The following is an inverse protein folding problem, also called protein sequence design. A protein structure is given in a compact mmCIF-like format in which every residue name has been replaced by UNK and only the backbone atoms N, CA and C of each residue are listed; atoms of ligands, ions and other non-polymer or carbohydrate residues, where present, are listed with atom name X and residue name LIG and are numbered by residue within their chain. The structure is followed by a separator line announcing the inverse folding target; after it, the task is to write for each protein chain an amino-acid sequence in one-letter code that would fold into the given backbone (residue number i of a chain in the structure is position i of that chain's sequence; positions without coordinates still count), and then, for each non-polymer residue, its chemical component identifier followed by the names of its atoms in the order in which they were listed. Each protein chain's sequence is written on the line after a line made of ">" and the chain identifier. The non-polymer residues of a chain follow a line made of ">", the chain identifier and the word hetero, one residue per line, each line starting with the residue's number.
data_IF_919857132439
#
_entry.id   IF_919857132439
#
_cell.length_a   1.000
_cell.length_b   1.000
_cell.length_c   1.000
_cell.angle_alpha   90.00
_cell.angle_beta   90.00
_cell.angle_gamma   90.00
#
_symmetry.space_group_name_H-M   'P 1'
#
loop_
_entity.id
_entity.type
_entity.pdbx_description
1 polymer ?
#
# COMPACT_ATOMS: atom_id res chain seq x y z
N UNK A 1 -24.93 -9.50 -26.51
CA UNK A 1 -24.90 -9.04 -24.79
C UNK A 1 -23.80 -10.16 -24.34
N UNK A 2 -22.48 -10.48 -24.77
CA UNK A 2 -21.67 -11.17 -24.35
C UNK A 2 -20.09 -9.92 -24.88
N UNK A 3 -20.18 -8.64 -25.20
CA UNK A 3 -19.36 -7.82 -25.90
C UNK A 3 -19.17 -6.44 -24.98
N UNK A 4 -20.94 -6.51 -23.93
CA UNK A 4 -20.84 -5.24 -23.51
C UNK A 4 -20.48 -5.85 -22.03
N UNK A 5 -20.48 -6.92 -21.41
CA UNK A 5 -19.71 -7.80 -20.37
C UNK A 5 -17.75 -7.38 -19.98
N UNK A 6 -17.79 -8.10 -21.04
CA UNK A 6 -16.38 -7.94 -21.36
C UNK A 6 -15.55 -5.84 -21.48
N UNK A 7 -16.37 -5.70 -21.72
CA UNK A 7 -15.64 -4.18 -22.18
C UNK A 7 -15.78 -3.47 -20.67
N UNK A 8 -16.71 -3.84 -19.30
CA UNK A 8 -17.26 -3.34 -18.24
C UNK A 8 -15.65 -3.69 -17.53
N UNK A 9 -15.45 -5.19 -17.33
CA UNK A 9 -14.32 -5.72 -16.87
C UNK A 9 -13.03 -5.03 -17.28
N UNK A 10 -12.82 -4.29 -18.34
CA UNK A 10 -11.61 -3.69 -18.84
C UNK A 10 -11.85 -2.50 -18.70
N UNK A 11 -12.70 -1.79 -17.71
CA UNK A 11 -13.05 -0.29 -17.39
C UNK A 11 -12.38 0.15 -16.67
N UNK A 12 -12.00 1.19 -16.57
CA UNK A 12 -10.90 1.98 -15.28
C UNK A 12 -11.81 2.00 -14.20
N UNK A 13 -13.31 1.86 -14.17
CA UNK A 13 -13.86 2.48 -13.17
C UNK A 13 -13.69 0.58 -12.40
N UNK A 14 -13.57 -0.68 -12.87
CA UNK A 14 -13.23 -1.73 -12.84
C UNK A 14 -12.43 -2.11 -11.68
N UNK A 15 -11.21 -1.55 -12.19
CA UNK A 15 -9.78 -0.82 -11.31
C UNK A 15 -9.94 -0.04 -10.19
N UNK A 16 -11.25 0.66 -9.66
CA UNK A 16 -11.18 1.46 -9.14
C UNK A 16 -10.98 3.18 -9.32
N UNK A 17 -10.71 3.30 -10.17
CA UNK A 17 -10.53 4.80 -11.13
C UNK A 17 -11.73 5.49 -11.57
N UNK A 18 -12.90 5.56 -10.92
CA UNK A 18 -13.50 6.27 -10.78
C UNK A 18 -13.71 7.95 -11.97
N UNK A 19 -14.48 8.51 -11.95
CA UNK A 19 -15.01 9.65 -12.58
C UNK A 19 -15.63 10.35 -11.68
N UNK A 20 -15.50 11.56 -10.85
CA UNK A 20 -13.98 12.26 -10.47
C UNK A 20 -13.34 10.69 -9.51
N UNK A 21 -11.82 11.03 -9.84
CA UNK A 21 -11.41 10.17 -8.87
C UNK A 21 -11.13 10.51 -7.45
N UNK A 22 -11.53 9.63 -6.63
CA UNK A 22 -11.61 9.45 -5.09
C UNK A 22 -11.77 10.65 -4.83
N UNK A 23 -13.02 10.62 -4.84
CA UNK A 23 -13.88 12.29 -4.37
C UNK A 23 -13.90 12.59 -2.97
N UNK A 24 -13.81 11.28 -2.11
CA UNK A 24 -13.69 11.15 -0.66
C UNK A 24 -12.36 11.36 -0.34
N UNK A 25 -11.26 11.58 -0.94
CA UNK A 25 -10.02 11.73 -0.56
C UNK A 25 -9.30 10.38 0.71
N UNK A 26 -9.87 9.17 0.35
CA UNK A 26 -9.65 8.01 1.20
C UNK A 26 -8.01 8.17 0.74
N UNK A 27 -7.16 7.53 -0.15
CA UNK A 27 -6.11 7.38 -0.33
C UNK A 27 -5.16 8.10 0.53
N UNK A 28 -5.88 9.87 0.76
CA UNK A 28 -5.03 10.88 1.39
C UNK A 28 -5.25 10.94 3.14
N UNK A 29 -6.33 10.02 3.68
CA UNK A 29 -6.82 10.60 4.66
C UNK A 29 -6.74 9.20 5.90
N UNK A 30 -7.08 9.54 6.66
CA UNK A 30 -6.79 8.50 8.41
C UNK A 30 -8.17 8.84 8.69
N UNK A 31 -8.53 7.54 9.77
CA UNK A 31 -9.55 7.87 10.82
C UNK A 31 -8.98 8.48 12.15
N UNK A 32 -7.69 8.08 12.40
CA UNK A 32 -6.87 8.34 13.46
C UNK A 32 -6.04 9.41 13.17
N UNK A 33 -5.39 10.11 12.27
CA UNK A 33 -4.29 10.60 12.28
C UNK A 33 -4.88 12.34 11.28
N UNK A 34 -4.57 13.52 11.79
CA UNK A 34 -4.40 14.30 10.63
C UNK A 34 -3.69 14.17 9.96
N UNK A 35 -4.14 14.76 8.25
CA UNK A 35 -3.62 14.59 6.80
C UNK A 35 -1.68 15.01 7.08
N UNK A 36 -1.73 15.86 7.57
CA UNK A 36 -0.26 16.07 7.71
C UNK A 36 0.36 15.56 8.59
N UNK A 37 -0.36 14.99 9.80
CA UNK A 37 0.67 13.41 10.69
C UNK A 37 0.93 12.76 9.59
N UNK A 38 -0.47 12.01 9.16
CA UNK A 38 -0.07 10.40 8.41
C UNK A 38 0.68 10.90 6.98
N UNK A 39 0.62 12.28 6.59
CA UNK A 39 1.96 12.24 5.82
C UNK A 39 3.46 12.42 5.68
N UNK A 40 3.69 13.08 7.11
CA UNK A 40 4.83 12.74 7.82
C UNK A 40 5.53 11.31 8.24
N UNK A 41 4.37 10.44 8.72
CA UNK A 41 4.59 9.18 8.95
C UNK A 41 5.20 8.70 7.47
N UNK A 42 4.30 8.75 6.53
CA UNK A 42 4.74 8.20 5.45
C UNK A 42 5.83 8.44 5.23
N UNK A 43 5.90 9.70 5.13
CA UNK A 43 7.35 9.99 4.70
C UNK A 43 8.66 9.36 5.30
N UNK A 44 8.24 9.83 6.17
CA UNK A 44 9.30 8.69 7.57
C UNK A 44 9.43 7.05 6.88
N UNK A 45 8.55 7.04 6.52
CA UNK A 45 8.53 5.24 6.17
C UNK A 45 9.12 5.11 4.73
N UNK A 46 8.90 6.13 3.60
CA UNK A 46 9.83 6.62 2.59
C UNK A 46 11.18 6.92 2.70
N UNK A 47 11.38 7.65 3.72
CA UNK A 47 12.99 7.72 3.66
C UNK A 47 13.24 6.75 4.52
N UNK A 48 12.93 5.61 5.38
CA UNK A 48 13.71 4.89 6.06
C UNK A 48 13.55 3.52 5.21
N UNK A 49 12.90 3.10 3.95
CA UNK A 49 12.79 2.08 2.88
C UNK A 49 14.08 2.42 1.58
N UNK A 50 13.93 4.18 1.35
CA UNK A 50 15.01 3.95 0.06
C UNK A 50 16.66 4.35 1.12
N UNK A 51 16.54 4.68 2.27
CA UNK A 51 17.99 4.14 2.70
C UNK A 51 18.04 2.79 3.14
N UNK A 52 17.57 1.95 3.65
CA UNK A 52 17.29 0.86 3.63
C UNK A 52 17.89 0.32 2.15
N UNK A 53 17.15 0.72 1.29
CA UNK A 53 17.66 0.00 0.18
C UNK A 53 19.09 0.10 -0.54
N UNK A 54 19.25 1.33 -0.47
CA UNK A 54 20.29 2.11 -0.83
C UNK A 54 21.80 1.39 0.28
N UNK A 55 21.54 1.42 1.54
CA UNK A 55 22.73 0.43 2.11
C UNK A 55 22.39 -0.82 1.82
N UNK A 56 21.79 -1.23 1.45
CA UNK A 56 21.69 -2.30 1.24
C UNK A 56 22.56 -2.52 -0.19
N UNK A 57 22.02 -2.27 -1.36
CA UNK A 57 22.39 -2.19 -2.44
C UNK A 57 24.15 -1.88 -2.06
N UNK A 58 24.85 -0.95 -1.73
CA UNK A 58 26.00 -0.47 -1.30
C UNK A 58 27.07 -1.48 -0.56
N UNK A 59 26.40 -1.84 0.75
CA UNK A 59 26.78 -2.88 0.71
C UNK A 59 27.13 -4.36 0.35
N UNK A 60 26.17 -4.73 -0.18
CA UNK A 60 26.31 -5.88 -1.82
C UNK A 60 27.40 -5.43 -2.77
N UNK A 61 27.53 -4.26 -3.31
CA UNK A 61 28.35 -3.72 -4.41
C UNK A 61 30.04 -3.39 -3.78
N UNK A 62 30.03 -3.10 -2.40
CA UNK A 62 31.51 -2.99 -1.86
C UNK A 62 31.90 -4.05 -1.11
N UNK A 63 31.05 -4.91 -0.66
CA UNK A 63 31.49 -5.63 0.89
C UNK A 63 31.41 -6.82 0.06
N UNK A 64 30.45 -7.52 -0.94
CA UNK A 64 30.14 -8.37 -1.26
C UNK A 64 30.63 -8.97 -3.31
N UNK A 65 30.70 -7.92 -3.72
CA UNK A 65 31.05 -7.43 -5.30
C UNK A 65 29.95 -8.00 -5.88
N UNK A 66 29.48 -8.07 -5.38
CA UNK A 66 27.51 -9.03 -6.09
C UNK A 66 26.69 -8.23 -6.10
N UNK A 67 26.69 -7.24 -6.54
CA UNK A 67 25.69 -5.83 -7.12
C UNK A 67 25.05 -5.84 -8.11
N UNK A 68 25.40 -7.24 -8.59
CA UNK A 68 24.63 -7.73 -10.22
C UNK A 68 23.43 -8.33 -10.09
N UNK A 69 23.52 -9.63 -8.60
CA UNK A 69 22.29 -9.99 -8.48
C UNK A 69 21.45 -9.53 -7.57
N UNK A 70 21.30 -8.29 -7.68
CA UNK A 70 20.17 -7.10 -6.58
C UNK A 70 19.21 -7.36 -7.16
N UNK A 71 18.80 -7.11 -8.30
CA UNK A 71 17.66 -7.05 -9.72
C UNK A 71 17.22 -8.40 -9.46
N UNK A 72 17.98 -9.53 -9.46
CA UNK A 72 17.55 -10.57 -9.17
C UNK A 72 16.66 -11.25 -8.19
N UNK A 73 16.47 -10.61 -7.29
CA UNK A 73 15.76 -11.13 -5.66
C UNK A 73 13.87 -10.44 -6.01
N UNK A 74 13.37 -11.25 -5.89
CA UNK A 74 12.04 -10.49 -5.56
C UNK A 74 11.74 -9.73 -4.77
N UNK A 75 12.44 -9.81 -3.71
CA UNK A 75 12.62 -9.36 -1.88
C UNK A 75 12.80 -7.60 -2.65
N UNK A 76 14.15 -7.35 -3.19
CA UNK A 76 14.27 -5.96 -3.87
C UNK A 76 13.78 -5.52 -4.38
N UNK A 77 13.05 -6.48 -5.58
CA UNK A 77 12.26 -5.51 -6.67
C UNK A 77 10.89 -4.75 -5.93
N UNK A 78 9.99 -6.00 -5.38
CA UNK A 78 9.14 -5.38 -4.44
C UNK A 78 9.08 -4.69 -3.16
N UNK A 79 10.51 -4.61 -2.88
CA UNK A 79 11.06 -3.61 -1.69
C UNK A 79 11.03 -2.06 -2.54
N UNK A 80 11.63 -2.50 -3.68
CA UNK A 80 11.45 -0.72 -4.45
C UNK A 80 10.21 -0.03 -4.95
N UNK A 81 9.12 -0.94 -4.95
CA UNK A 81 7.74 -1.09 -5.12
C UNK A 81 7.51 -0.55 -3.69
N UNK A 82 8.01 -0.68 -2.39
CA UNK A 82 7.48 -0.24 -1.68
C UNK A 82 7.74 1.22 -0.97
N UNK A 83 9.37 1.00 -1.45
CA UNK A 83 9.82 3.02 -1.15
C UNK A 83 9.44 3.56 -2.15
N UNK A 84 8.34 3.30 -3.84
CA UNK A 84 7.78 4.17 -4.45
C UNK A 84 6.65 4.33 -4.09
N UNK A 85 5.94 3.82 -3.57
CA UNK A 85 4.68 3.89 -3.32
C UNK A 85 4.11 4.81 -1.78
N UNK A 86 5.35 4.35 -1.02
CA UNK A 86 5.40 5.25 0.54
C UNK A 86 5.92 6.92 -0.17
N UNK A 87 6.83 7.37 -1.18
CA UNK A 87 7.33 8.13 -1.99
C UNK A 87 5.63 8.97 -2.20
N UNK A 88 5.16 8.85 -2.83
CA UNK A 88 4.41 8.84 -3.84
C UNK A 88 3.01 9.12 -3.07
N UNK A 89 2.64 8.10 -2.25
CA UNK A 89 1.38 8.41 -1.11
C UNK A 89 1.48 9.53 -0.14
N UNK A 90 2.92 9.64 0.17
CA UNK A 90 2.94 10.87 1.35
C UNK A 90 3.29 12.67 0.41
N UNK A 91 3.86 11.98 -0.69
CA UNK A 91 3.67 13.60 -1.04
C UNK A 91 2.22 14.01 -1.60
N UNK A 92 1.41 13.25 -1.91
CA UNK A 92 -0.26 13.24 -2.58
C UNK A 92 -0.53 13.89 -0.89
N UNK A 93 -0.56 13.01 0.36
CA UNK A 93 -0.97 13.19 1.45
C UNK A 93 -0.68 14.40 1.91
N UNK A 94 0.90 14.95 1.72
CA UNK A 94 1.22 16.20 2.37
C UNK A 94 0.59 17.15 1.62
N UNK A 95 0.31 17.28 0.42
CA UNK A 95 0.22 18.48 -0.78
C UNK A 95 -1.63 18.40 -0.50
N UNK A 96 -2.07 16.97 -0.26
CA UNK A 96 -3.52 17.75 0.38
C UNK A 96 -3.81 18.38 1.91
N UNK A 97 -2.80 17.99 2.63
CA UNK A 97 -2.53 18.89 4.01
C UNK A 97 -2.26 20.32 3.75
N UNK A 98 -1.53 20.53 2.76
CA UNK A 98 -1.01 21.83 2.50
C UNK A 98 -2.44 22.57 1.85
N UNK A 99 -2.76 22.32 0.58
CA UNK A 99 -3.79 22.49 0.24
C UNK A 99 -5.07 22.78 0.63
N UNK A 100 -5.42 22.88 2.40
CA UNK A 100 -6.49 23.04 3.07
C UNK A 100 -7.57 22.30 3.18
N UNK A 101 -6.75 20.25 2.64
CA UNK A 101 -7.84 19.14 2.41
C UNK A 101 -8.89 19.58 1.39
N UNK A 102 -8.73 20.04 0.14
CA UNK A 102 -9.45 20.46 -0.86
C UNK A 102 -9.49 18.89 -1.90
N UNK A 103 -8.15 19.10 -2.06
CA UNK A 103 -7.84 18.21 -2.95
C UNK A 103 -6.50 17.94 -3.34
N UNK A 104 -5.69 16.81 -3.96
CA UNK A 104 -4.29 15.94 -3.94
C UNK A 104 -4.13 15.82 -5.54
N UNK A 105 -2.80 16.03 -5.92
CA UNK A 105 -2.30 16.05 -7.30
C UNK A 105 -2.82 14.75 -8.02
N UNK A 106 -2.77 13.38 -7.58
CA UNK A 106 -3.50 12.34 -8.61
C UNK A 106 -4.54 12.83 -9.12
N UNK A 107 -5.67 13.35 -8.50
CA UNK A 107 -7.09 13.88 -8.93
C UNK A 107 -6.97 14.22 -9.90
N UNK A 108 -5.91 15.23 -10.51
CA UNK A 108 -6.06 16.03 -11.81
C UNK A 108 -4.90 15.02 -12.93
N UNK A 109 -4.61 14.12 -12.12
CA UNK A 109 -3.67 13.48 -13.00
C UNK A 109 -3.94 12.54 -14.29
N UNK A 110 -3.66 12.26 -15.68
CA UNK A 110 -4.15 11.28 -16.29
C UNK A 110 -4.41 10.03 -15.68
N UNK A 111 -6.04 8.74 -16.12
CA UNK A 111 -6.12 8.18 -15.61
C UNK A 111 -5.61 6.93 -15.21
N UNK A 112 -4.15 6.85 -16.64
CA UNK A 112 -3.63 5.71 -16.46
C UNK A 112 -2.61 6.00 -15.24
N UNK A 113 -2.25 7.16 -14.79
CA UNK A 113 -1.37 7.05 -13.96
C UNK A 113 -1.74 7.08 -12.11
N UNK A 114 -3.30 7.82 -12.30
CA UNK A 114 -4.43 6.88 -11.50
C UNK A 114 -4.26 5.48 -10.90
N UNK A 115 -4.47 4.59 -12.49
CA UNK A 115 -4.56 3.10 -12.41
C UNK A 115 -3.42 2.60 -11.86
N UNK A 116 -2.13 3.35 -11.99
CA UNK A 116 -1.25 2.63 -11.40
C UNK A 116 -0.53 2.81 -10.37
N UNK A 117 -1.23 3.90 -9.40
CA UNK A 117 -0.64 4.05 -8.19
C UNK A 117 -2.05 3.07 -7.98
N UNK A 118 -3.60 3.11 -7.87
CA UNK A 118 -4.35 2.11 -7.06
C UNK A 118 -3.47 0.50 -7.17
N UNK A 119 -2.73 0.14 -8.55
CA UNK A 119 -1.75 -1.35 -8.60
C UNK A 119 -0.99 -1.36 -7.36
N UNK A 120 -0.44 -0.25 -8.05
CA UNK A 120 1.13 -0.03 -6.75
C UNK A 120 0.58 -0.49 -5.03
N UNK A 121 -0.80 0.58 -5.07
CA UNK A 121 -1.12 0.52 -3.01
C UNK A 121 -1.71 -1.37 -3.44
N UNK A 122 -2.55 -1.85 -4.13
CA UNK A 122 -2.55 -3.81 -4.38
C UNK A 122 -1.20 -4.03 -3.87
N UNK A 123 -0.61 -4.20 -5.09
CA UNK A 123 1.01 -4.50 -4.48
C UNK A 123 1.79 -4.75 -3.71
N UNK A 124 1.91 -3.39 -3.05
CA UNK A 124 2.57 -3.24 -1.76
C UNK A 124 1.42 -3.84 -0.57
N UNK A 125 0.38 -4.02 -0.59
CA UNK A 125 -0.50 -4.79 0.47
C UNK A 125 -0.09 -6.26 0.60
N UNK A 126 0.26 -6.83 -0.42
CA UNK A 126 0.49 -8.26 -0.40
C UNK A 126 1.31 -8.44 -0.49
N UNK A 127 2.40 -8.06 -1.73
CA UNK A 127 3.64 -8.42 -1.91
C UNK A 127 4.53 -8.78 -0.92
N UNK A 128 4.74 -7.77 0.33
CA UNK A 128 5.69 -7.71 1.41
C UNK A 128 5.25 -8.94 2.44
N UNK A 129 3.57 -8.94 2.47
CA UNK A 129 3.25 -10.34 3.40
C UNK A 129 3.78 -11.37 2.64
N UNK A 130 3.76 -11.80 1.68
CA UNK A 130 4.11 -12.54 1.05
C UNK A 130 5.86 -13.22 1.13
N UNK A 131 6.35 -12.20 1.26
CA UNK A 131 7.93 -11.72 1.08
C UNK A 131 8.26 -12.26 2.66
N UNK A 132 7.41 -11.80 3.60
CA UNK A 132 7.95 -12.29 5.10
C UNK A 132 7.12 -13.78 5.42
N UNK A 133 6.58 -14.55 5.15
CA UNK A 133 5.81 -15.67 4.86
C UNK A 133 6.66 -16.07 4.44
N UNK A 134 7.17 -16.55 3.26
CA UNK A 134 8.17 -16.83 2.52
C UNK A 134 9.59 -17.31 3.33
N UNK A 135 9.96 -16.00 3.52
CA UNK A 135 11.47 -15.49 4.30
C UNK A 135 11.60 -16.85 5.13
N UNK A 136 10.70 -16.40 6.03
CA UNK A 136 10.79 -16.92 7.87
C UNK A 136 10.35 -18.39 7.86
N UNK A 137 9.57 -18.66 6.70
CA UNK A 137 8.98 -19.85 6.73
C UNK A 137 10.03 -21.19 5.51
N UNK A 138 11.15 -20.46 4.77
CA UNK A 138 11.38 -21.58 3.82
C UNK A 138 13.04 -20.93 3.64
N UNK A 139 13.17 -19.76 3.95
CA UNK A 139 15.02 -18.74 3.54
C UNK A 139 15.29 -18.83 4.52
N UNK A 140 14.93 -18.42 5.75
CA UNK A 140 15.63 -18.24 6.82
C UNK A 140 16.21 -19.11 7.43
N UNK A 141 18.05 -19.31 8.23
CA UNK A 141 18.40 -19.90 8.20
C UNK A 141 19.30 -20.03 9.69
N UNK A 142 20.42 -20.37 9.99
CA UNK A 142 20.95 -20.33 11.46
C UNK A 142 21.67 -18.99 10.42
N UNK A 143 22.05 -18.82 9.32
CA UNK A 143 23.00 -17.51 9.07
C UNK A 143 22.49 -16.07 8.95
N UNK A 144 20.90 -15.79 8.81
CA UNK A 144 19.94 -14.95 8.91
C UNK A 144 20.46 -13.74 9.95
N UNK A 145 21.12 -14.05 11.47
CA UNK A 145 21.25 -13.58 12.79
C UNK A 145 23.04 -13.58 12.58
N UNK A 146 23.92 -13.88 11.56
CA UNK A 146 24.90 -13.99 11.95
C UNK A 146 26.08 -12.62 11.83
N UNK A 147 25.87 -11.72 11.60
CA UNK A 147 26.47 -10.47 11.71
C UNK A 147 25.10 -9.40 11.98
N UNK A 148 25.40 -8.04 12.45
CA UNK A 148 24.84 -6.95 12.55
C UNK A 148 24.10 -6.42 11.04
N UNK A 149 24.98 -6.53 10.44
CA UNK A 149 24.85 -5.90 8.86
C UNK A 149 22.94 -7.08 8.47
N UNK A 150 23.88 -8.22 8.71
CA UNK A 150 22.51 -9.79 8.32
C UNK A 150 21.38 -9.57 8.85
N UNK A 151 21.36 -9.17 10.06
CA UNK A 151 20.53 -9.48 11.34
C UNK A 151 19.43 -7.88 10.71
N UNK A 152 20.33 -6.60 10.47
CA UNK A 152 19.54 -5.43 10.07
C UNK A 152 18.82 -5.63 9.30
N UNK A 153 19.54 -6.18 7.89
CA UNK A 153 18.86 -6.32 6.66
C UNK A 153 17.79 -7.05 6.20
N UNK A 154 17.68 -8.16 7.01
CA UNK A 154 16.92 -9.44 6.87
C UNK A 154 15.52 -8.85 7.59
N UNK A 155 15.75 -8.41 8.88
CA UNK A 155 14.64 -8.07 9.76
C UNK A 155 14.08 -6.09 8.67
N UNK A 156 14.42 -5.94 8.38
CA UNK A 156 13.88 -4.45 7.45
C UNK A 156 13.22 -5.16 6.14
N UNK A 157 14.02 -6.10 5.45
CA UNK A 157 13.53 -6.12 4.14
C UNK A 157 12.27 -7.66 4.34
N UNK A 158 12.09 -8.25 5.08
CA UNK A 158 11.45 -9.43 5.16
C UNK A 158 10.65 -9.47 6.79
N UNK A 159 10.34 -8.38 7.54
CA UNK A 159 9.57 -7.74 8.80
C UNK A 159 8.86 -6.85 8.52
N UNK A 160 9.88 -5.60 8.66
CA UNK A 160 9.82 -4.36 8.66
C UNK A 160 8.85 -3.77 7.92
N UNK A 161 9.25 -4.43 6.40
CA UNK A 161 8.32 -4.62 5.12
C UNK A 161 6.58 -4.75 5.43
N UNK A 162 6.23 -5.45 6.02
CA UNK A 162 4.82 -6.06 6.41
C UNK A 162 4.09 -5.56 7.53
N UNK A 163 5.04 -4.74 8.49
CA UNK A 163 4.72 -3.81 9.67
C UNK A 163 4.86 -2.64 8.97
N UNK A 164 5.05 -1.90 7.78
CA UNK A 164 4.31 -0.71 6.90
C UNK A 164 3.38 -0.84 6.38
N UNK A 165 3.42 -1.83 6.02
CA UNK A 165 2.25 -2.57 5.15
C UNK A 165 1.07 -2.53 5.90
N UNK A 166 0.86 -2.98 7.46
CA UNK A 166 0.02 -3.09 8.04
C UNK A 166 -0.28 -1.42 8.89
N UNK A 167 0.52 -0.90 8.49
CA UNK A 167 0.58 0.69 8.77
C UNK A 167 -0.62 1.41 8.00
N UNK A 168 -0.28 0.86 6.74
CA UNK A 168 -1.18 1.15 5.28
C UNK A 168 -2.73 0.95 5.54
N UNK A 169 -2.76 -0.48 5.68
CA UNK A 169 -3.76 -1.53 5.80
C UNK A 169 -4.83 -1.05 6.86
N UNK A 170 -4.44 -0.52 7.93
CA UNK A 170 -4.69 -0.55 9.75
C UNK A 170 -5.10 1.16 9.92
N UNK A 171 -4.54 1.92 9.42
CA UNK A 171 -4.30 3.34 9.93
C UNK A 171 -4.90 4.24 9.00
N UNK A 172 -4.78 4.22 7.57
CA UNK A 172 -6.11 4.84 6.65
C UNK A 172 -6.96 4.73 6.39
N UNK A 173 -7.70 5.84 5.54
CA UNK A 173 -9.15 5.43 4.79
C UNK A 173 -9.05 4.65 3.23
N UNK A 174 -7.57 4.63 3.15
CA UNK A 174 -7.70 3.42 1.59
C UNK A 174 -8.47 2.44 1.49
N UNK A 175 -9.20 2.44 0.61
CA UNK A 175 -10.71 1.12 0.80
C UNK A 175 -9.66 -0.41 0.26
N UNK A 176 -10.82 -1.24 0.15
CA UNK A 176 -9.89 -2.60 -0.27
C UNK A 176 -10.66 -2.45 -2.25
N UNK A 177 -8.81 -3.05 -2.24
CA UNK A 177 -8.59 -2.76 -3.59
C UNK A 177 -9.77 -4.17 -4.44
N UNK A 178 -10.14 -3.40 -5.85
CA UNK A 178 -11.28 -3.98 -6.25
C UNK A 178 -10.52 -5.50 -6.62
N UNK A 179 -11.47 -6.85 -6.89
CA UNK A 179 -11.04 -8.06 -7.41
C UNK A 179 -10.58 -7.66 -8.49
N UNK A 180 -11.02 -7.43 -9.26
CA UNK A 180 -10.19 -7.02 -10.75
C UNK A 180 -8.50 -6.62 -11.03
N UNK A 181 -7.86 -6.52 -9.60
CA UNK A 181 -6.68 -6.59 -9.38
C UNK A 181 -6.13 -7.77 -9.31
N UNK A 182 -6.47 -8.97 -8.73
CA UNK A 182 -5.56 -10.10 -8.39
C UNK A 182 -4.81 -10.16 -9.93
N UNK A 183 -5.64 -10.15 -10.98
CA UNK A 183 -4.74 -10.10 -12.29
C UNK A 183 -3.49 -9.93 -12.56
N UNK A 184 -3.75 -8.27 -12.82
CA UNK A 184 -2.34 -7.57 -13.03
C UNK A 184 -1.46 -7.30 -11.55
N UNK A 185 -2.00 -7.65 -10.84
CA UNK A 185 -1.20 -7.75 -9.31
C UNK A 185 -0.26 -9.15 -9.65
N UNK A 186 -0.97 -10.04 -10.06
CA UNK A 186 -0.33 -11.17 -10.18
C UNK A 186 0.70 -11.36 -11.26
N UNK A 187 0.70 -10.73 -12.44
CA UNK A 187 1.39 -10.58 -13.49
C UNK A 187 3.18 -9.95 -13.16
N UNK A 188 3.60 -9.30 -12.34
CA UNK A 188 4.95 -9.37 -11.56
C UNK A 188 5.06 -10.20 -11.21
N UNK A 189 4.28 -11.07 -10.36
CA UNK A 189 4.74 -11.92 -9.69
C UNK A 189 4.88 -13.21 -10.32
N UNK A 190 4.44 -13.61 -11.73
CA UNK A 190 4.16 -14.65 -12.53
C UNK A 190 5.83 -14.39 -13.26
N UNK A 191 6.10 -13.20 -13.60
CA UNK A 191 6.99 -12.17 -14.87
C UNK A 191 8.76 -12.23 -13.76
N UNK A 192 8.49 -12.66 -12.34
CA UNK A 192 9.57 -12.68 -11.49
C UNK A 192 10.02 -14.21 -11.57
N UNK A 193 9.00 -15.12 -12.10
CA UNK A 193 9.80 -16.91 -12.55
C UNK A 193 10.68 -16.67 -13.97
N UNK A 194 10.45 -15.54 -14.59
CA UNK A 194 11.69 -15.15 -15.95
C UNK A 194 12.43 -14.61 -15.81
N UNK A 195 12.08 -13.70 -14.74
CA UNK A 195 13.51 -12.91 -14.27
C UNK A 195 14.57 -13.82 -13.54
N UNK A 196 13.80 -14.48 -12.95
CA UNK A 196 14.85 -15.67 -12.18
C UNK A 196 15.37 -16.53 -13.05
N UNK A 197 14.97 -17.11 -13.93
CA UNK A 197 15.48 -18.16 -15.08
C UNK A 197 16.26 -17.26 -15.84
N UNK A 198 16.39 -16.47 -15.91
CA UNK A 198 16.90 -15.52 -17.25
C UNK A 198 18.43 -14.98 -16.14
N UNK A 199 18.19 -14.72 -14.82
CA UNK A 199 19.09 -15.30 -13.78
C UNK A 199 20.12 -15.71 -14.03
N UNK A 200 19.70 -17.43 -13.51
CA UNK A 200 20.18 -18.58 -13.82
C UNK A 200 21.06 -19.04 -15.04
N UNK A 201 20.72 -18.07 -15.73
CA UNK A 201 20.89 -18.23 -17.67
C UNK A 201 22.03 -17.38 -17.97
N UNK A 202 21.79 -16.41 -16.71
CA UNK A 202 23.21 -15.31 -17.50
C UNK A 202 24.12 -15.11 -16.32
N UNK A 203 23.71 -15.35 -15.02
CA UNK A 203 24.60 -15.36 -14.39
C UNK A 203 25.34 -16.41 -13.03
N UNK A 204 24.74 -17.92 -13.60
CA UNK A 204 24.82 -19.31 -13.37
C UNK A 204 24.34 -19.61 -11.91
N UNK A 205 23.30 -18.80 -11.58
CA UNK A 205 22.55 -19.51 -10.31
C UNK A 205 21.18 -18.93 -10.31
N UNK A 206 20.36 -19.92 -9.31
CA UNK A 206 19.28 -19.89 -9.03
C UNK A 206 18.88 -18.90 -7.94
N UNK A 207 18.26 -17.61 -8.00
CA UNK A 207 18.19 -16.80 -6.77
C UNK A 207 17.25 -17.56 -5.23
N UNK A 208 16.32 -18.49 -5.42
CA UNK A 208 16.13 -19.41 -4.83
C UNK A 208 16.30 -20.24 -4.76
N UNK A 209 16.84 -21.51 -3.83
CA UNK A 209 16.70 -22.89 -4.15
C UNK A 209 15.64 -23.71 -4.59
N UNK A 210 14.83 -23.60 -4.19
CA UNK A 210 13.28 -24.05 -4.66
C UNK A 210 12.71 -24.00 -5.93
N UNK A 211 13.61 -22.54 -6.58
CA UNK A 211 13.53 -22.75 -8.11
C UNK A 211 14.23 -23.29 -8.88
N UNK A 212 15.62 -24.22 -8.20
CA UNK A 212 16.27 -25.23 -9.19
C UNK A 212 15.30 -26.46 -9.18
N UNK A 213 15.12 -26.41 -11.00
CA UNK A 213 14.98 -27.76 -11.14
C UNK A 213 15.65 -29.45 -10.75
N UNK A 214 17.00 -28.93 -11.14
CA UNK A 214 18.08 -30.00 -10.61
C UNK A 214 17.58 -30.69 -9.08
N UNK A 215 17.62 -29.62 -8.20
CA UNK A 215 17.65 -29.69 -6.93
C UNK A 215 15.97 -30.56 -6.19
N UNK A 216 14.63 -29.87 -6.78
CA UNK A 216 13.81 -29.80 -6.13
C UNK A 216 12.75 -30.69 -7.25
N UNK A 217 12.98 -30.81 -8.16
CA UNK A 217 12.61 -31.37 -9.41
C UNK A 217 11.05 -31.48 -9.13
N UNK A 218 9.96 -31.95 -8.60
CA UNK A 218 8.90 -32.49 -8.91
C UNK A 218 8.14 -31.31 -7.56
N UNK A 219 8.82 -31.18 -6.55
CA UNK A 219 8.25 -30.03 -5.57
C UNK A 219 8.70 -28.71 -5.87
N UNK A 220 9.11 -28.44 -6.93
CA UNK A 220 9.75 -27.08 -8.14
C UNK A 220 7.96 -26.42 -8.14
N UNK A 221 6.67 -27.19 -9.24
CA UNK A 221 5.66 -27.03 -9.15
C UNK A 221 5.19 -26.86 -8.41
N UNK A 222 5.12 -27.52 -6.93
CA UNK A 222 4.53 -27.02 -5.51
C UNK A 222 4.93 -25.85 -4.88
N UNK A 223 5.93 -25.03 -4.88
CA UNK A 223 6.20 -24.27 -4.57
C UNK A 223 5.96 -22.95 -5.57
N UNK A 224 5.69 -23.10 -6.92
CA UNK A 224 5.29 -21.99 -7.77
C UNK A 224 3.43 -22.00 -6.95
N UNK A 225 3.02 -22.80 -7.35
CA UNK A 225 1.47 -22.72 -7.30
C UNK A 225 1.21 -22.58 -5.80
N UNK A 226 1.83 -23.16 -4.56
CA UNK A 226 1.57 -22.99 -3.74
C UNK A 226 2.12 -21.39 -3.11
N UNK A 227 2.95 -20.24 -3.95
CA UNK A 227 3.41 -19.03 -3.78
C UNK A 227 1.53 -18.05 -4.52
N UNK A 228 1.81 -18.73 -5.88
CA UNK A 228 0.53 -18.36 -6.64
C UNK A 228 -1.22 -18.31 -5.99
N UNK A 229 -1.04 -19.62 -4.84
CA UNK A 229 -2.41 -19.62 -4.39
C UNK A 229 -2.33 -18.80 -2.73
N UNK A 230 -1.40 -18.56 -2.68
CA UNK A 230 -0.99 -17.89 -1.47
C UNK A 230 -0.97 -16.63 -1.61
N UNK A 231 -0.63 -16.17 -2.83
CA UNK A 231 -1.17 -14.85 -3.30
C UNK A 231 -2.35 -14.29 -3.22
N UNK A 232 -3.16 -15.17 -3.47
CA UNK A 232 -5.03 -14.90 -3.79
C UNK A 232 -5.23 -15.01 -2.41
N UNK A 233 -4.86 -15.84 -1.01
CA UNK A 233 -5.02 -15.71 -0.20
C UNK A 233 -4.76 -14.52 0.68
N UNK A 234 -3.83 -14.34 0.36
CA UNK A 234 -3.39 -12.54 1.06
C UNK A 234 -3.82 -11.86 0.77
N UNK A 235 -4.32 -11.33 -0.56
CA UNK A 235 -5.09 -10.57 -1.64
C UNK A 235 -6.40 -10.68 -0.56
N UNK A 236 -7.07 -12.08 -0.51
CA UNK A 236 -8.44 -12.16 -0.07
C UNK A 236 -8.68 -11.34 1.42
N UNK A 237 -8.07 -12.01 2.18
CA UNK A 237 -7.46 -11.82 3.75
C UNK A 237 -7.15 -10.12 3.69
N UNK A 238 -6.12 -9.40 3.38
CA UNK A 238 -5.95 -8.05 2.92
C UNK A 238 -7.36 -6.99 2.56
N UNK A 239 -8.07 -7.53 1.61
CA UNK A 239 -9.35 -7.49 1.31
C UNK A 239 -10.24 -7.00 1.93
N UNK A 240 -10.40 -8.49 2.82
CA UNK A 240 -11.18 -8.21 4.05
C UNK A 240 -10.81 -7.71 5.14
N UNK A 241 -9.69 -7.52 5.69
CA UNK A 241 -9.54 -6.01 6.80
C UNK A 241 -9.84 -5.18 6.47
N UNK A 242 -9.54 -4.70 4.85
CA UNK A 242 -9.64 -3.35 4.43
C UNK A 242 -11.13 -3.34 4.79
N UNK A 243 -12.02 -4.14 4.29
CA UNK A 243 -13.65 -4.02 4.34
C UNK A 243 -14.01 -4.17 5.93
N UNK A 244 -13.29 -4.72 6.93
CA UNK A 244 -14.31 -4.52 7.76
C UNK A 244 -13.36 -3.41 9.35
N UNK A 245 -12.30 -2.58 8.62
CA UNK A 245 -11.77 -1.63 9.10
C UNK A 245 -13.27 -0.40 8.40
N UNK A 246 -13.44 -0.62 7.14
CA UNK A 246 -14.02 0.94 6.85
C UNK A 246 -15.83 0.55 7.39
N UNK A 247 -15.89 -0.45 7.84
CA UNK A 247 -17.40 -1.01 8.00
C UNK A 247 -17.49 -0.54 10.05
N UNK A 248 -16.32 -0.54 10.31
CA UNK A 248 -15.84 -0.33 11.67
C UNK A 248 -15.87 0.91 12.08
N UNK A 249 -15.18 1.90 11.03
CA UNK A 249 -14.77 2.91 11.25
C UNK A 249 -15.75 3.74 10.90
N UNK A 250 -16.81 3.05 9.68
CA UNK A 250 -18.02 3.99 9.65
C UNK A 250 -19.20 4.08 10.48
N UNK A 251 -19.25 2.85 11.23
CA UNK A 251 -20.23 2.63 12.32
C UNK A 251 -20.05 4.07 13.95
N UNK A 252 -18.63 4.00 13.66
CA UNK A 252 -18.11 4.48 15.18
C UNK A 252 -18.28 6.09 14.53
N UNK A 253 -18.16 6.61 13.28
CA UNK A 253 -18.34 7.65 12.93
C UNK A 253 -20.03 7.96 13.24
N UNK A 254 -20.97 7.04 12.49
CA UNK A 254 -22.33 7.27 12.65
C UNK A 254 -22.95 7.36 14.26
N UNK A 255 -22.51 6.77 14.83
CA UNK A 255 -22.93 6.81 16.01
C UNK A 255 -22.59 7.91 16.92
N UNK A 256 -21.25 8.28 16.99
CA UNK A 256 -20.68 9.53 17.50
C UNK A 256 -21.77 10.67 16.56
N UNK A 257 -22.44 10.66 15.69
CA UNK A 257 -22.92 11.59 15.17
C UNK A 257 -24.34 11.61 15.87
N UNK A 258 -24.76 10.62 16.20
CA UNK A 258 -26.02 10.84 16.94
C UNK A 258 -26.26 10.83 18.22
N UNK A 259 -24.63 10.85 18.81
CA UNK A 259 -24.53 11.99 20.49
C UNK A 259 -24.75 12.91 20.61
N UNK A 260 -24.38 13.90 19.29
CA UNK A 260 -24.74 14.97 19.43
C UNK A 260 -26.26 15.35 20.19
N UNK A 261 -26.52 16.04 21.26
CA UNK A 261 -27.62 16.58 21.80
C UNK A 261 -28.43 17.42 21.00
N UNK A 262 -29.78 17.23 20.39
CA UNK A 262 -30.30 18.08 20.04
C UNK A 262 -30.53 19.36 20.79
N UNK A 263 -30.18 19.36 22.19
CA UNK A 263 -30.44 20.35 23.13
C UNK A 263 -29.30 21.40 22.80
N UNK A 264 -28.34 20.97 21.82
CA UNK A 264 -26.79 22.15 21.75
C UNK A 264 -27.38 23.03 20.70
N UNK A 265 -28.31 22.93 19.63
CA UNK A 265 -28.84 23.73 18.42
C UNK A 265 -29.42 24.64 19.21
N UNK A 266 -30.77 23.75 19.89
CA UNK A 266 -31.76 25.08 20.30
C UNK A 266 -31.18 26.38 21.14
N UNK A 267 -29.96 26.11 21.93
CA UNK A 267 -29.09 26.75 22.37
C UNK A 267 -28.67 27.83 21.79
N UNK A 268 -28.03 27.74 20.60
CA UNK A 268 -27.54 28.81 19.95
C UNK A 268 -28.50 29.68 19.16
N UNK A 269 -29.52 28.84 18.73
CA UNK A 269 -30.73 29.64 18.45
C UNK A 269 -31.46 30.37 19.29
N UNK A 270 -30.80 30.50 20.40
CA UNK A 270 -31.77 31.19 21.66
C UNK A 270 -30.63 32.24 21.74
N UNK A 271 -29.33 32.46 21.47
CA UNK A 271 -28.46 33.20 21.76
C UNK A 271 -28.67 34.49 20.68
N UNK A 272 -28.83 34.10 19.51
CA UNK A 272 -28.94 35.03 18.26
C UNK A 272 -30.43 35.48 18.30
N UNK A 273 -31.63 35.15 19.14
CA UNK A 273 -33.07 36.01 19.47
C UNK A 273 -32.98 37.15 20.51
N UNK A 274 -32.35 36.84 21.13
CA UNK A 274 -31.92 38.05 22.29
C UNK A 274 -30.92 39.28 21.87
N UNK A 275 -30.57 39.19 20.37
CA UNK A 275 -29.57 40.17 20.25
C UNK A 275 -31.13 41.99 19.96
N UNK A 276 -30.13 43.26 21.16
CA UNK A 276 -31.65 44.21 20.91
C UNK A 276 -31.66 44.97 19.65
N UNK A 277 -32.28 44.98 19.23
CA UNK A 277 -33.20 45.67 18.13
C UNK A 277 -32.59 47.33 18.23
N UNK A 278 -31.53 47.66 17.82
CA UNK A 278 -30.77 49.26 17.85
C UNK A 278 -32.21 49.97 17.53
N UNK A 279 -33.07 50.42 18.64
CA UNK A 279 -33.89 51.39 17.68
C UNK A 279 -33.70 52.51 16.82
N UNK A 280 -33.78 53.13 16.12
CA UNK A 280 -33.90 54.19 15.07
C UNK A 280 -34.44 54.94 15.32
N UNK A 281 -33.59 56.01 16.28
CA UNK A 281 -34.84 57.26 16.31
C UNK A 281 -34.63 57.94 15.44
N UNK A 282 -35.75 58.74 14.84
CA UNK A 282 -35.95 59.58 14.20
C UNK A 282 -36.12 60.40 14.99
N UNK A 283 -35.39 61.76 14.65
CA UNK A 283 -35.69 63.28 14.97
C UNK A 283 -35.05 64.09 14.09
N UNK A 284 -36.18 64.80 13.71
CA UNK A 284 -36.04 66.30 12.89
C UNK A 284 -35.15 67.19 12.56
#
# INVERSE_FOLDING_TARGET
>A
MRLTGLRFFLSYESFGVSSPFDPACRLVTSPFFSPLTLGALRLLLAVYSLVTTITVLVFESVRYHDASGFLSYFTDLSYIGLVAYFWASSTQTIVFALRGQKSYPLQSWPRILQLLHVLLYSTITVFPIIVTVVFWAILASSSTFSTRYSAWSNVSQHAMNSIFVLFEILLTNAGPSPWSHIIPCFVPLACYLGVAYITHATQGFYTYSFLDPSTEHGLLAAYIIGIAVGYCVVFAIVRGICTLRCRVVSRYRRDSSEQVPSEAIDEWEHIDSEQPKESTGSEA
#
